data_IF_813865326439
#
_entry.id   IF_813865326439
#
_cell.length_a   1.000
_cell.length_b   1.000
_cell.length_c   1.000
_cell.angle_alpha   90.00
_cell.angle_beta   90.00
_cell.angle_gamma   90.00
#
_symmetry.space_group_name_H-M   'P 1'
#
loop_
_entity.id
_entity.type
_entity.pdbx_description
1 polymer ?
#
# COMPACT_ATOMS: atom_id res chain seq x y z
N UNK A 1 -12.51 -10.02 -1.64
CA UNK A 1 -10.75 -9.97 -1.87
C UNK A 1 -10.64 -11.52 -0.75
N UNK A 2 -11.32 -11.18 0.43
CA UNK A 2 -11.47 -12.87 1.19
C UNK A 2 -11.92 -13.64 0.88
N UNK A 3 -13.28 -13.60 0.17
CA UNK A 3 -13.54 -14.89 -0.56
C UNK A 3 -12.75 -15.58 -1.69
N UNK A 4 -11.80 -14.49 -2.61
CA UNK A 4 -10.96 -15.09 -3.12
C UNK A 4 -9.93 -15.63 -2.69
N UNK A 5 -9.35 -15.61 -1.36
CA UNK A 5 -8.68 -16.04 -1.17
C UNK A 5 -7.23 -15.41 -0.92
N UNK A 6 -7.34 -13.97 -1.32
CA UNK A 6 -5.81 -13.42 -0.69
C UNK A 6 -5.52 -13.23 0.58
N UNK A 7 -4.12 -13.93 0.97
CA UNK A 7 -3.50 -13.75 2.16
C UNK A 7 -3.65 -12.33 2.90
N UNK A 8 -3.24 -11.06 2.33
CA UNK A 8 -3.06 -9.53 2.66
C UNK A 8 -4.06 -8.40 2.06
N UNK A 9 -4.81 -7.81 2.79
CA UNK A 9 -5.60 -6.52 2.52
C UNK A 9 -4.92 -5.78 2.71
N UNK A 10 -4.38 -4.64 1.92
CA UNK A 10 -3.44 -3.35 2.12
C UNK A 10 -4.57 -2.27 1.93
N UNK A 11 -4.82 -1.54 3.14
CA UNK A 11 -5.45 -0.04 3.37
C UNK A 11 -5.12 0.97 3.01
N UNK A 12 -4.03 1.13 1.95
CA UNK A 12 -2.98 1.74 1.39
C UNK A 12 -3.56 3.28 1.19
N UNK A 13 -2.26 4.06 1.44
CA UNK A 13 -2.41 5.70 1.46
C UNK A 13 -3.03 6.33 0.05
N UNK A 14 -2.78 5.33 -1.14
CA UNK A 14 -3.42 5.41 -2.65
C UNK A 14 -4.83 5.36 -3.01
N UNK A 15 -5.41 5.00 -1.74
CA UNK A 15 -6.68 5.26 -1.86
C UNK A 15 -7.48 6.65 -1.66
N UNK A 16 -6.11 7.66 -1.34
CA UNK A 16 -6.13 9.53 -1.77
C UNK A 16 -6.73 9.85 -3.17
N UNK A 17 -5.90 8.82 -4.15
CA UNK A 17 -6.02 9.22 -5.14
C UNK A 17 -7.15 8.23 -5.85
N UNK A 18 -7.01 7.03 -5.38
CA UNK A 18 -8.19 6.17 -6.61
C UNK A 18 -9.76 6.23 -6.08
N UNK A 19 -9.81 7.06 -4.60
CA UNK A 19 -11.45 6.82 -3.85
C UNK A 19 -11.70 8.03 -3.43
N UNK A 20 -10.53 8.74 -2.44
CA UNK A 20 -10.91 10.15 -2.63
C UNK A 20 -11.03 11.73 -3.35
N UNK A 21 -10.07 11.31 -4.21
CA UNK A 21 -10.18 12.21 -5.68
C UNK A 21 -8.33 13.18 -5.08
N UNK A 22 -7.89 13.33 -4.56
CA UNK A 22 -7.14 13.83 -3.92
C UNK A 22 -5.58 13.55 -5.01
N UNK A 23 -5.12 14.56 -4.95
CA UNK A 23 -3.80 14.51 -6.09
C UNK A 23 -2.40 13.95 -5.82
N UNK A 24 -2.53 14.19 -4.06
CA UNK A 24 -1.26 13.09 -3.81
C UNK A 24 -1.32 12.74 -2.27
N UNK A 25 -1.05 11.44 -1.92
CA UNK A 25 -1.17 10.25 -0.88
C UNK A 25 -0.88 11.47 0.37
N UNK A 26 -0.39 12.45 0.44
CA UNK A 26 0.09 13.31 1.47
C UNK A 26 -0.89 13.74 2.14
N UNK A 27 -1.93 14.05 1.33
CA UNK A 27 -3.47 14.93 2.06
C UNK A 27 -4.14 14.08 2.55
N UNK A 28 -4.33 12.31 2.58
CA UNK A 28 -4.88 11.55 3.41
C UNK A 28 -4.64 12.28 4.46
N UNK A 29 -5.98 12.52 5.78
CA UNK A 29 -5.93 12.52 7.00
C UNK A 29 -6.10 11.66 7.57
N UNK A 30 -5.69 10.99 9.45
CA UNK A 30 -5.68 9.94 10.09
C UNK A 30 -7.24 9.21 10.13
N UNK A 31 -7.85 10.40 10.07
CA UNK A 31 -9.52 10.09 10.37
C UNK A 31 -9.66 9.47 9.09
N UNK A 32 -9.95 9.80 8.22
CA UNK A 32 -9.95 9.25 6.52
C UNK A 32 -9.75 7.78 6.29
N UNK A 33 -7.82 7.34 6.62
CA UNK A 33 -7.32 6.35 6.68
C UNK A 33 -8.23 5.14 7.63
N UNK A 34 -8.37 5.62 9.12
CA UNK A 34 -9.19 5.01 9.83
C UNK A 34 -10.67 4.44 9.23
N UNK A 35 -11.41 5.65 8.75
CA UNK A 35 -12.64 5.12 8.37
C UNK A 35 -12.61 4.05 7.35
N UNK A 36 -12.01 4.23 6.02
CA UNK A 36 -11.96 3.41 5.64
C UNK A 36 -11.08 2.28 5.99
N UNK A 37 -9.95 1.90 7.15
CA UNK A 37 -9.57 0.51 7.42
C UNK A 37 -10.86 -0.41 8.06
N UNK A 38 -11.52 0.91 8.99
CA UNK A 38 -12.57 0.25 9.59
C UNK A 38 -14.04 -0.70 8.55
N UNK A 39 -14.04 0.14 7.59
CA UNK A 39 -14.97 -0.57 6.65
C UNK A 39 -14.07 -1.83 6.17
N UNK A 40 -12.95 -2.01 5.83
CA UNK A 40 -12.23 -3.20 5.11
C UNK A 40 -12.51 -4.52 6.31
N UNK A 41 -11.99 -3.85 7.58
CA UNK A 41 -12.19 -5.10 8.44
C UNK A 41 -13.39 -5.48 9.13
N UNK A 42 -14.57 -4.61 8.38
CA UNK A 42 -16.07 -4.81 9.05
C UNK A 42 -16.39 -6.12 7.59
N UNK A 43 -15.96 -5.84 6.63
CA UNK A 43 -15.82 -6.89 5.05
C UNK A 43 -14.77 -8.06 5.08
N UNK A 44 -13.97 -7.55 5.34
CA UNK A 44 -12.96 -9.14 5.92
C UNK A 44 -12.43 -9.29 7.17
N UNK A 45 -12.88 -10.56 7.73
CA UNK A 45 -13.01 -10.77 9.05
C UNK A 45 -11.47 -11.56 9.22
N UNK A 46 -11.31 -12.68 8.33
CA UNK A 46 -10.45 -13.48 8.53
C UNK A 46 -8.75 -13.17 7.79
N UNK A 47 -8.81 -12.64 6.72
CA UNK A 47 -8.00 -12.35 6.09
C UNK A 47 -7.70 -10.87 6.76
N UNK A 48 -5.98 -11.39 6.91
CA UNK A 48 -4.66 -10.38 7.71
C UNK A 48 -4.77 -8.97 6.30
N UNK A 49 -5.45 -7.89 7.97
CA UNK A 49 -4.78 -6.54 7.04
C UNK A 49 -3.81 -5.50 7.63
N UNK A 50 -3.14 -5.00 6.58
CA UNK A 50 -2.28 -4.16 6.68
C UNK A 50 -2.99 -2.21 6.35
N UNK A 51 -2.36 -1.66 7.03
CA UNK A 51 -2.51 -0.37 6.71
C UNK A 51 -1.84 0.76 6.58
N UNK A 52 -1.62 1.27 5.91
CA UNK A 52 -0.54 2.70 5.85
C UNK A 52 -0.52 3.61 6.98
N UNK A 53 0.26 3.88 7.52
CA UNK A 53 0.84 4.99 8.36
C UNK A 53 0.82 6.00 7.49
N UNK A 54 -0.61 7.16 7.78
CA UNK A 54 -0.55 8.04 6.49
C UNK A 54 0.40 9.28 7.05
N UNK A 55 1.33 10.07 6.12
CA UNK A 55 1.99 10.87 5.86
C UNK A 55 1.30 12.24 6.94
N UNK A 56 0.52 12.14 7.48
CA UNK A 56 0.40 13.27 8.33
C UNK A 56 0.65 12.99 9.67
N UNK A 57 0.99 11.72 9.61
CA UNK A 57 1.01 10.66 11.04
C UNK A 57 2.62 10.80 10.89
N UNK A 58 3.16 10.19 10.04
CA UNK A 58 4.68 9.67 10.12
C UNK A 58 5.74 11.35 10.08
N UNK A 59 5.29 12.47 9.58
CA UNK A 59 5.95 13.75 9.58
C UNK A 59 5.36 14.28 10.86
N UNK A 60 4.88 14.30 12.17
CA UNK A 60 4.88 14.20 13.56
C UNK A 60 6.13 13.88 13.92
N UNK A 61 6.02 14.33 15.38
CA UNK A 61 7.01 13.49 16.31
C UNK A 61 6.77 11.95 16.27
N UNK A 62 7.44 11.28 16.09
CA UNK A 62 8.03 9.64 16.33
C UNK A 62 6.73 9.06 17.30
N UNK A 63 6.59 9.80 18.55
CA UNK A 63 6.15 9.51 19.96
C UNK A 63 4.65 9.24 19.35
N UNK A 64 4.12 10.73 18.21
CA UNK A 64 2.69 11.09 18.12
C UNK A 64 2.55 10.28 16.85
N UNK A 65 3.40 9.84 16.20
CA UNK A 65 3.33 8.52 14.95
C UNK A 65 3.30 7.15 15.84
N UNK A 66 3.97 6.96 16.52
CA UNK A 66 3.71 5.67 17.13
C UNK A 66 2.11 5.90 18.05
N UNK A 67 1.52 6.83 18.63
CA UNK A 67 0.11 6.84 19.20
C UNK A 67 -0.74 6.51 17.93
N UNK A 68 -0.47 6.98 16.85
CA UNK A 68 -1.33 6.74 15.88
C UNK A 68 -1.84 5.52 15.34
N UNK A 69 0.14 4.97 15.20
CA UNK A 69 0.04 3.34 14.96
C UNK A 69 -0.82 2.68 15.69
N UNK A 70 -0.81 2.82 17.28
CA UNK A 70 -1.50 2.14 18.16
C UNK A 70 -2.77 1.86 18.35
N UNK A 71 -3.41 3.19 17.87
CA UNK A 71 -4.86 3.40 16.86
C UNK A 71 -5.11 1.85 16.21
N UNK A 72 -4.48 1.80 14.87
CA UNK A 72 -4.66 0.74 14.24
C UNK A 72 -4.45 -0.40 14.70
N UNK A 73 -3.77 -0.43 15.35
CA UNK A 73 -3.79 -2.34 16.06
C UNK A 73 -5.01 -2.09 16.98
N UNK A 74 -5.30 -1.44 17.91
CA UNK A 74 -6.47 -1.25 18.89
C UNK A 74 -7.65 -1.63 18.27
N UNK A 75 -7.72 -0.76 16.84
CA UNK A 75 -8.69 -1.11 15.74
C UNK A 75 -8.90 -2.61 14.94
N UNK A 76 -7.65 -3.30 15.45
CA UNK A 76 -7.41 -4.79 14.96
C UNK A 76 -6.89 -5.01 13.56
N UNK A 77 -5.78 -4.17 13.20
CA UNK A 77 -4.79 -4.28 12.30
C UNK A 77 -3.79 -5.08 12.54
N UNK A 78 -3.10 -5.63 11.80
CA UNK A 78 -2.43 -7.21 11.72
C UNK A 78 -1.37 -6.53 11.54
N UNK A 79 -0.63 -5.68 10.50
CA UNK A 79 0.02 -4.52 10.34
C UNK A 79 -0.10 -3.24 9.99
N UNK A 80 0.90 -2.85 10.30
CA UNK A 80 1.13 -1.33 9.96
C UNK A 80 2.33 -0.93 8.86
N UNK A 81 1.93 -0.23 8.01
CA UNK A 81 3.21 -0.09 6.77
C UNK A 81 3.85 1.32 6.82
N UNK A 82 5.03 1.34 6.98
CA UNK A 82 5.80 2.97 7.25
C UNK A 82 6.86 2.72 5.94
N UNK A 83 6.78 3.92 5.60
CA UNK A 83 7.68 3.98 4.24
C UNK A 83 9.08 4.40 4.49
N UNK A 84 10.36 4.07 3.86
CA UNK A 84 11.72 4.08 3.83
C UNK A 84 12.25 3.60 5.03
N UNK A 85 14.09 3.85 5.05
CA UNK A 85 15.06 3.47 5.88
C UNK A 85 15.44 4.63 6.42
N UNK A 86 15.03 5.87 6.43
CA UNK A 86 15.53 7.06 7.10
C UNK A 86 15.43 6.90 8.35
N UNK A 87 16.53 7.49 9.30
CA UNK A 87 16.60 7.16 10.74
C UNK A 87 15.68 7.69 11.94
N UNK A 88 14.50 8.64 11.12
CA UNK A 88 13.46 8.50 11.86
C UNK A 88 12.44 7.28 11.60
N UNK A 89 11.74 6.90 10.54
CA UNK A 89 11.19 5.88 10.30
C UNK A 89 11.52 4.36 10.83
N UNK A 90 13.37 4.12 11.04
CA UNK A 90 13.49 3.25 11.39
C UNK A 90 13.28 3.32 13.24
N UNK A 91 14.03 4.15 13.65
CA UNK A 91 13.58 4.52 15.22
C UNK A 91 11.88 4.33 15.65
N UNK A 92 11.10 4.85 14.52
CA UNK A 92 9.69 4.46 14.69
C UNK A 92 9.22 2.88 14.45
N UNK A 93 9.68 2.32 13.84
CA UNK A 93 9.63 0.80 13.41
C UNK A 93 10.20 -0.09 14.70
N UNK A 94 11.79 1.03 15.29
CA UNK A 94 12.09 -0.34 16.40
C UNK A 94 10.98 0.13 17.76
N UNK A 95 10.63 1.17 17.91
CA UNK A 95 9.50 1.44 18.84
C UNK A 95 8.54 0.35 18.78
N UNK A 96 7.82 0.08 17.53
CA UNK A 96 6.89 -0.51 17.28
C UNK A 96 7.13 -1.96 17.70
N UNK A 97 8.22 -2.29 17.19
CA UNK A 97 8.29 -4.06 17.15
C UNK A 97 9.20 -4.42 18.74
N UNK A 98 10.08 -3.50 19.08
CA UNK A 98 10.29 -3.81 20.52
C UNK A 98 9.29 -3.94 21.50
N UNK A 99 7.91 -3.63 21.12
CA UNK A 99 6.90 -3.91 21.88
C UNK A 99 6.15 -5.06 21.20
N UNK A 100 6.54 -6.08 20.27
CA UNK A 100 5.81 -6.97 19.31
C UNK A 100 4.82 -6.65 18.33
N UNK A 101 4.91 -5.52 18.10
CA UNK A 101 3.98 -4.88 16.92
C UNK A 101 4.13 -5.33 15.67
N UNK A 102 3.61 -6.06 14.66
CA UNK A 102 4.33 -6.15 13.09
C UNK A 102 4.44 -4.68 12.61
N UNK A 103 5.47 -4.48 11.76
CA UNK A 103 5.56 -3.63 10.74
C UNK A 103 5.69 -4.19 9.34
N UNK A 104 5.54 -3.64 8.71
CA UNK A 104 5.30 -3.80 6.91
C UNK A 104 6.60 -2.49 6.77
N UNK A 105 7.57 -2.26 6.29
CA UNK A 105 8.61 -1.29 5.47
C UNK A 105 7.60 -1.33 4.20
N UNK A 106 8.89 -0.08 3.76
CA UNK A 106 8.49 -0.45 2.22
C UNK A 106 9.80 0.68 1.07
N UNK A 107 10.43 0.13 0.59
CA UNK A 107 11.38 0.55 -0.13
C UNK A 107 11.18 0.74 -1.79
N UNK A 108 12.13 1.76 -2.22
CA UNK A 108 12.14 2.07 -3.89
C UNK A 108 10.83 3.26 -3.98
N UNK A 109 9.91 3.34 -4.70
CA UNK A 109 9.18 4.39 -5.11
C UNK A 109 8.45 4.69 -3.46
N UNK A 110 8.70 5.60 -2.88
CA UNK A 110 8.00 5.86 -1.71
C UNK A 110 7.03 7.40 -1.60
N UNK A 111 5.93 6.88 -2.49
CA UNK A 111 4.81 8.36 -2.38
C UNK A 111 5.03 9.52 -1.41
N UNK A 112 5.10 9.10 -0.28
CA UNK A 112 5.17 9.92 0.83
C UNK A 112 6.31 11.16 1.14
N UNK A 113 7.11 10.79 0.24
CA UNK A 113 8.65 11.36 0.03
C UNK A 113 8.53 12.01 -0.87
N UNK A 114 7.75 12.47 -1.55
CA UNK A 114 7.44 13.36 -2.81
C UNK A 114 8.03 15.02 -2.92
N UNK A 115 7.99 15.56 -1.73
CA UNK A 115 8.05 16.78 -1.48
C UNK A 115 10.39 17.14 -1.76
N UNK A 116 10.40 15.40 -1.06
CA UNK A 116 12.08 15.57 -1.10
C UNK A 116 12.72 15.71 -2.41
N UNK A 117 11.71 15.21 -3.46
CA UNK A 117 12.07 14.87 -4.99
C UNK A 117 11.32 16.34 -5.50
N UNK A 118 11.24 17.30 -4.94
CA UNK A 118 10.77 18.34 -5.73
C UNK A 118 9.54 18.21 -6.72
N UNK A 119 8.42 17.42 -5.76
CA UNK A 119 7.08 17.31 -6.44
C UNK A 119 7.38 15.66 -7.30
N UNK A 120 8.35 15.32 -7.64
CA UNK A 120 8.22 14.05 -8.01
C UNK A 120 8.70 13.06 -7.25
N UNK A 121 8.02 11.86 -7.63
CA UNK A 121 7.97 10.94 -6.82
C UNK A 121 9.55 10.01 -6.85
N UNK A 122 10.24 9.82 -5.58
CA UNK A 122 11.74 9.42 -5.68
C UNK A 122 11.06 7.88 -5.87
N UNK A 123 12.14 7.33 -7.06
CA UNK A 123 12.33 5.60 -6.55
C UNK A 123 13.83 5.62 -6.65
N UNK A 124 14.54 4.67 -6.01
CA UNK A 124 15.76 4.69 -6.10
C UNK A 124 15.77 3.09 -6.45
N UNK A 125 16.96 3.18 -7.75
CA UNK A 125 17.68 2.15 -8.35
C UNK A 125 19.40 1.92 -8.25
N UNK A 126 20.20 2.50 -6.98
CA UNK A 126 20.71 2.30 -6.52
C UNK A 126 21.30 1.06 -5.86
N UNK A 127 21.66 -0.32 -6.10
CA UNK A 127 21.53 -1.51 -5.63
C UNK A 127 22.42 -1.31 -4.55
N UNK A 128 23.45 -1.08 -4.01
CA UNK A 128 23.98 -0.67 -2.51
C UNK A 128 23.18 0.23 -2.15
N UNK A 129 22.64 1.00 -1.89
CA UNK A 129 21.92 1.92 -1.13
C UNK A 129 20.69 1.07 -0.91
N UNK A 130 19.68 0.20 -1.74
CA UNK A 130 18.47 -0.35 -1.42
C UNK A 130 18.75 -1.70 -0.61
N UNK A 131 20.17 -1.78 -1.12
CA UNK A 131 20.61 -3.28 0.07
C UNK A 131 21.01 -2.74 1.35
N UNK A 132 21.46 -1.43 1.62
CA UNK A 132 21.49 -1.35 2.96
C UNK A 132 20.39 -1.28 3.75
N UNK A 133 19.31 -0.30 2.60
CA UNK A 133 18.08 0.37 3.57
C UNK A 133 17.22 -1.16 3.49
N UNK A 134 17.53 -2.49 2.77
CA UNK A 134 16.48 -3.33 3.11
C UNK A 134 17.15 -3.89 4.55
N UNK A 135 18.85 -3.85 4.81
CA UNK A 135 19.29 -4.66 5.63
C UNK A 135 19.11 -3.76 6.90
N UNK A 136 18.49 -2.78 7.03
CA UNK A 136 18.52 -1.74 8.22
C UNK A 136 16.81 -1.88 8.67
N UNK A 137 16.14 -2.10 7.60
CA UNK A 137 14.66 -2.60 7.69
C UNK A 137 14.61 -4.31 9.00
N UNK A 138 15.70 -5.06 7.79
CA UNK A 138 15.34 -6.17 8.81
C UNK A 138 16.26 -6.21 9.83
N UNK A 139 17.04 -5.59 10.62
CA UNK A 139 17.52 -4.94 11.91
C UNK A 139 17.05 -4.29 12.70
N UNK A 140 15.54 -3.46 12.23
CA UNK A 140 14.78 -2.73 12.84
C UNK A 140 13.30 -3.39 13.28
N UNK A 141 14.17 -4.62 12.44
CA UNK A 141 12.47 -5.52 12.98
C UNK A 141 11.16 -5.80 12.19
N UNK A 142 11.52 -5.44 11.26
CA UNK A 142 9.97 -5.64 9.94
C UNK A 142 9.61 -7.21 9.83
N UNK A 143 8.49 -7.44 10.28
CA UNK A 143 8.06 -8.76 9.33
C UNK A 143 7.80 -9.02 7.91
N UNK A 144 7.86 -7.79 7.05
CA UNK A 144 7.53 -8.03 5.68
C UNK A 144 8.20 -6.48 5.04
N UNK A 145 8.51 -6.17 3.70
CA UNK A 145 8.53 -4.60 2.87
C UNK A 145 8.04 -4.74 1.68
N UNK A 146 7.16 -3.69 1.54
CA UNK A 146 6.98 -3.75 0.24
C UNK A 146 8.23 -2.98 -1.04
N UNK A 147 8.66 -3.94 -2.14
CA UNK A 147 9.78 -3.29 -2.97
C UNK A 147 8.87 -2.55 -3.94
N UNK A 148 8.57 -1.51 -4.34
CA UNK A 148 8.15 -0.52 -5.23
C UNK A 148 8.68 -0.05 -6.45
N UNK A 149 8.72 -0.45 -7.58
CA UNK A 149 9.43 0.03 -8.97
C UNK A 149 11.38 -0.17 -8.83
N UNK A 150 11.85 -1.48 -8.12
CA UNK A 150 13.17 -1.52 -7.79
C UNK A 150 13.31 -2.62 -9.05
N UNK A 151 13.94 -1.89 -9.73
CA UNK A 151 14.70 -3.36 -10.54
C UNK A 151 14.98 -4.55 -10.47
N UNK A 152 14.09 -5.81 -10.95
CA UNK A 152 14.12 -7.22 -10.65
C UNK A 152 14.94 -8.11 -10.10
N UNK A 153 16.33 -7.21 -10.68
CA UNK A 153 17.42 -8.53 -10.33
C UNK A 153 17.58 -8.09 -8.82
N UNK A 154 17.64 -6.73 -8.64
CA UNK A 154 17.87 -6.26 -7.05
C UNK A 154 16.64 -6.46 -6.31
N UNK A 155 15.45 -6.58 -6.38
CA UNK A 155 14.62 -6.86 -5.93
C UNK A 155 14.46 -8.45 -5.35
N UNK A 156 15.01 -9.28 -5.97
CA UNK A 156 15.49 -10.79 -6.22
C UNK A 156 16.45 -11.13 -4.91
N UNK A 157 17.55 -10.11 -5.40
CA UNK A 157 18.75 -10.40 -4.57
C UNK A 157 18.28 -10.09 -3.29
N UNK A 158 17.68 -8.50 -2.90
CA UNK A 158 17.12 -8.42 -1.50
C UNK A 158 16.51 -9.53 -1.00
N UNK A 159 15.29 -9.83 -1.76
CA UNK A 159 14.62 -11.07 -1.51
C UNK A 159 15.16 -12.41 -0.96
N UNK A 160 16.53 -12.75 -1.38
CA UNK A 160 17.42 -13.75 -1.06
C UNK A 160 17.79 -13.60 0.28
N UNK A 161 18.50 -12.29 0.31
CA UNK A 161 19.30 -12.05 1.90
C UNK A 161 17.72 -11.71 2.81
N UNK A 162 16.88 -11.16 2.59
CA UNK A 162 16.31 -11.41 4.05
C UNK A 162 15.37 -12.33 4.06
N UNK A 163 15.47 -13.60 3.24
CA UNK A 163 15.02 -14.44 3.66
C UNK A 163 15.49 -15.53 5.22
N UNK A 164 16.36 -15.86 4.66
CA UNK A 164 16.58 -16.38 6.27
C UNK A 164 16.49 -16.08 7.57
N UNK A 165 16.39 -14.92 7.95
CA UNK A 165 15.44 -13.80 8.69
C UNK A 165 13.89 -13.98 8.75
N UNK A 166 13.22 -14.92 8.23
CA UNK A 166 11.66 -15.22 8.11
C UNK A 166 10.87 -13.83 7.31
N UNK A 167 12.10 -12.94 6.88
CA UNK A 167 11.23 -12.00 6.04
C UNK A 167 10.92 -11.99 4.95
N UNK A 168 9.56 -11.72 4.62
CA UNK A 168 8.86 -11.57 3.10
C UNK A 168 9.42 -10.11 2.64
N UNK A 169 9.05 -10.34 1.01
CA UNK A 169 8.85 -8.99 0.31
C UNK A 169 7.71 -9.31 -0.75
N UNK A 170 7.20 -7.80 -0.52
CA UNK A 170 5.79 -7.84 -1.86
C UNK A 170 6.35 -7.00 -3.03
N UNK A 171 6.45 -7.83 -4.34
CA UNK A 171 6.82 -7.01 -5.25
C UNK A 171 5.26 -5.84 -5.51
N UNK A 172 5.88 -4.35 -5.98
CA UNK A 172 4.71 -3.73 -7.18
C UNK A 172 5.40 -3.22 -8.43
N UNK A 173 5.80 -3.61 -9.51
CA UNK A 173 6.44 -3.04 -10.70
C UNK A 173 8.05 -3.49 -9.84
N UNK A 174 8.30 -4.25 -9.15
CA UNK A 174 9.79 -5.02 -9.27
C UNK A 174 10.18 -6.38 -9.32
N UNK A 175 9.46 -6.73 -10.74
CA UNK A 175 9.38 -7.75 -10.97
C UNK A 175 8.83 -9.43 -9.97
N UNK A 176 9.35 -10.37 -10.42
CA UNK A 176 8.83 -11.93 -10.07
C UNK A 176 9.70 -12.75 -9.01
N UNK A 177 10.85 -12.01 -9.07
CA UNK A 177 11.85 -12.58 -7.59
C UNK A 177 11.37 -11.91 -6.23
N UNK A 178 9.94 -11.24 -5.96
CA UNK A 178 9.69 -11.41 -4.42
C UNK A 178 9.00 -12.67 -4.47
N UNK A 179 8.85 -11.96 -2.72
CA UNK A 179 7.67 -13.18 -2.09
C UNK A 179 6.81 -13.58 -2.43
N UNK A 180 6.20 -12.54 -2.97
CA UNK A 180 4.60 -12.23 -3.01
C UNK A 180 4.35 -10.66 -4.08
N UNK A 181 3.07 -10.36 -4.68
CA UNK A 181 2.67 -9.09 -5.27
C UNK A 181 1.56 -8.70 -4.88
N UNK A 182 1.07 -7.25 -4.94
CA UNK A 182 0.78 -6.29 -4.64
C UNK A 182 0.13 -5.27 -5.73
N UNK A 183 -0.73 -5.23 -6.00
CA UNK A 183 -1.79 -4.40 -6.97
C UNK A 183 -2.67 -3.57 -6.47
N UNK A 184 -3.14 -2.16 -6.93
CA UNK A 184 -4.00 -1.48 -6.48
C UNK A 184 -5.39 -1.71 -6.93
N UNK A 185 -6.57 -2.31 -6.40
CA UNK A 185 -7.55 -3.06 -6.79
C UNK A 185 -8.30 -2.31 -8.11
N UNK A 186 -8.57 -0.33 -8.01
CA UNK A 186 -9.04 -0.51 -9.26
C UNK A 186 -8.08 -0.46 -10.78
N UNK A 187 -6.64 -0.72 -10.50
CA UNK A 187 -5.64 -1.02 -11.85
C UNK A 187 -5.83 -2.06 -11.98
N UNK A 188 -6.12 -3.09 -11.32
CA UNK A 188 -6.22 -4.51 -11.33
C UNK A 188 -7.59 -4.84 -12.21
N UNK A 189 -8.74 -4.59 -11.22
CA UNK A 189 -10.25 -4.28 -12.15
C UNK A 189 -10.53 -3.68 -13.38
N UNK A 190 -9.57 -2.63 -13.69
CA UNK A 190 -9.61 -1.75 -14.72
C UNK A 190 -10.87 -0.74 -14.76
N UNK A 191 -11.39 -0.39 -13.31
CA UNK A 191 -11.82 0.71 -12.58
C UNK A 191 -11.42 2.19 -13.30
N UNK A 192 -10.43 2.17 -13.69
CA UNK A 192 -10.40 3.71 -14.24
C UNK A 192 -9.07 3.48 -15.75
N UNK A 193 -9.76 4.84 -16.36
CA UNK A 193 -9.07 4.27 -17.63
C UNK A 193 -7.88 5.33 -17.97
N UNK A 194 -7.87 6.95 -17.46
CA UNK A 194 -6.51 7.87 -17.97
C UNK A 194 -5.53 7.84 -17.89
N UNK A 195 -4.82 6.46 -17.23
CA UNK A 195 -4.02 6.19 -16.85
C UNK A 195 -3.67 4.63 -16.56
N UNK A 196 -2.36 3.84 -16.93
CA UNK A 196 -1.76 2.85 -16.73
C UNK A 196 -1.00 2.68 -16.62
N UNK A 197 -0.03 2.49 -15.65
CA UNK A 197 1.59 2.37 -15.26
C UNK A 197 2.04 0.62 -16.14
N UNK A 198 3.08 0.85 -16.77
CA UNK A 198 3.27 0.09 -17.28
C UNK A 198 3.42 -1.25 -16.90
N UNK A 199 3.82 -1.58 -15.41
CA UNK A 199 3.59 -2.64 -15.18
C UNK A 199 2.57 -3.54 -14.95
N UNK A 200 1.32 -2.63 -14.91
CA UNK A 200 0.26 -3.01 -14.20
C UNK A 200 -0.65 -4.05 -15.41
N UNK A 201 -0.83 -5.24 -14.51
CA UNK A 201 -1.68 -6.13 -15.68
C UNK A 201 -3.37 -6.17 -15.26
N UNK A 202 -4.44 -5.56 -15.95
CA UNK A 202 -5.94 -5.48 -15.69
C UNK A 202 -6.11 -6.91 -16.09
N UNK A 203 -6.72 -7.65 -14.99
CA UNK A 203 -7.81 -9.15 -14.94
C UNK A 203 -9.27 -8.82 -14.87
N UNK A 204 -9.74 -7.58 -15.25
CA UNK A 204 -11.09 -6.99 -15.48
C UNK A 204 -10.99 -5.55 -16.48
N UNK A 205 -12.35 -5.41 -17.24
CA UNK A 205 -12.54 -4.15 -17.77
C UNK A 205 -13.87 -3.42 -16.92
N UNK A 206 -13.67 -3.35 -15.92
CA UNK A 206 -15.14 -2.31 -15.11
C UNK A 206 -15.57 -1.43 -15.52
N UNK A 207 -14.59 -0.10 -16.26
CA UNK A 207 -14.86 0.94 -16.34
C UNK A 207 -15.82 0.64 -17.41
N UNK A 208 -15.46 0.26 -18.73
CA UNK A 208 -16.43 -0.28 -19.84
C UNK A 208 -17.40 -0.84 -19.00
N UNK A 209 -17.71 -1.52 -18.88
CA UNK A 209 -18.71 -2.66 -18.11
C UNK A 209 -20.10 -1.62 -16.82
N UNK A 210 -19.21 -0.58 -16.17
CA UNK A 210 -19.86 0.55 -15.54
C UNK A 210 -20.53 1.72 -16.36
N UNK A 211 -19.42 1.98 -17.74
CA UNK A 211 -20.28 3.02 -18.38
C UNK A 211 -21.40 2.51 -19.26
N UNK A 212 -21.51 0.89 -19.49
CA UNK A 212 -22.28 0.41 -20.30
C UNK A 212 -23.51 0.37 -19.23
N UNK A 213 -23.55 -0.10 -18.41
CA UNK A 213 -24.70 -0.37 -17.40
C UNK A 213 -25.53 1.40 -17.13
N UNK A 214 -25.25 2.19 -16.87
CA UNK A 214 -25.39 3.46 -16.43
C UNK A 214 -26.22 3.93 -18.36
N UNK A 215 -25.60 3.94 -19.14
CA UNK A 215 -26.07 3.95 -20.37
C UNK A 215 -27.42 3.30 -20.63
N UNK A 216 -27.48 1.79 -20.28
CA UNK A 216 -28.60 1.29 -20.30
C UNK A 216 -29.65 1.63 -19.06
N UNK A 217 -29.33 1.82 -18.41
CA UNK A 217 -30.15 2.14 -17.79
C UNK A 217 -30.60 3.88 -17.62
N UNK A 218 -30.10 4.54 -17.89
CA UNK A 218 -30.64 5.74 -18.73
C UNK A 218 -31.58 5.69 -19.51
N UNK A 219 -31.23 4.93 -20.60
CA UNK A 219 -32.16 4.65 -21.49
C UNK A 219 -33.42 3.97 -20.92
N UNK A 220 -33.36 3.01 -20.32
CA UNK A 220 -34.71 2.35 -19.49
C UNK A 220 -35.64 3.14 -19.22
N UNK A 221 -34.72 4.28 -18.29
CA UNK A 221 -35.34 5.41 -17.84
C UNK A 221 -36.43 6.09 -18.86
N UNK A 222 -35.31 6.43 -19.30
CA UNK A 222 -36.16 7.59 -20.85
C UNK A 222 -37.36 6.59 -21.54
N UNK A 223 -37.40 5.16 -21.94
CA UNK A 223 -38.00 4.55 -22.74
C UNK A 223 -39.43 4.14 -21.51
N UNK A 224 -39.62 4.42 -20.23
CA UNK A 224 -40.59 3.91 -19.50
C UNK A 224 -40.33 2.76 -19.43
N UNK A 225 -39.03 1.63 -19.47
CA UNK A 225 -38.97 0.71 -19.15
C UNK A 225 -38.54 -0.26 -17.46
N UNK A 226 -37.97 0.67 -16.27
CA UNK A 226 -37.68 0.72 -15.42
C UNK A 226 -38.33 1.80 -14.88
N UNK A 227 -38.41 1.37 -13.57
CA UNK A 227 -38.67 0.07 -12.95
C UNK A 227 -40.42 -0.68 -13.54
N UNK A 228 -39.92 -2.30 -13.11
CA UNK A 228 -41.14 -3.15 -14.09
C UNK A 228 -42.07 -2.69 -13.57
#
# INVERSE_FOLDING_TARGET
LEEAGIDYILVGDSLANVFLGYETTQEVSFEEMMICYKAVRRGATNTKIVVDLPYVSVSKSNQEAYEDALKFYEAGADLVKIENAEAKSLELIKMLTDKGYKVMGHLGYTPQSVEKFNGKPSYVRDRELLLKESSKLAEAGVSSFVLEMVPDEIAEEITQNVSAGNIFTIGIGAGQGTSGQVLVTDDLLGRFNLFKPKFVKRFAHQYEDMVRAFCEYKKEVQDMKFPD
#
